data_IF_112487531492
#
_entry.id   IF_112487531492
#
_cell.length_a   1.000
_cell.length_b   1.000
_cell.length_c   1.000
_cell.angle_alpha   90.00
_cell.angle_beta   90.00
_cell.angle_gamma   90.00
#
_symmetry.space_group_name_H-M   'P 1'
#
loop_
_entity.id
_entity.type
_entity.pdbx_description
1 polymer ?
#
# COMPACT_ATOMS: atom_id res chain seq x y z
N UNK A 1 -10.13 25.48 14.16
CA UNK A 1 -9.54 25.55 15.60
C UNK A 1 -7.84 26.23 15.55
N UNK A 2 -8.30 27.29 16.93
CA UNK A 2 -6.96 28.05 16.72
C UNK A 2 -6.24 27.71 18.30
N UNK A 3 -4.71 27.11 18.33
CA UNK A 3 -4.44 27.24 19.73
C UNK A 3 -3.37 28.57 19.78
N UNK A 4 -3.57 29.11 20.91
CA UNK A 4 -2.79 30.39 21.52
C UNK A 4 -1.47 30.24 21.24
N UNK A 5 -0.14 30.74 20.60
CA UNK A 5 1.27 30.67 20.90
C UNK A 5 1.71 31.53 22.07
N UNK A 6 1.84 31.17 23.38
CA UNK A 6 2.30 31.46 24.24
C UNK A 6 3.53 30.92 24.78
N UNK A 7 4.27 31.12 26.14
CA UNK A 7 5.30 30.69 26.20
C UNK A 7 5.28 29.18 26.97
N UNK A 8 3.99 28.66 27.05
CA UNK A 8 3.62 26.99 26.84
C UNK A 8 3.73 26.17 25.68
N UNK A 9 3.58 27.27 24.38
CA UNK A 9 3.21 26.37 23.03
C UNK A 9 4.27 25.50 23.10
N UNK A 10 3.46 24.16 22.28
CA UNK A 10 4.71 23.13 21.72
C UNK A 10 4.31 22.20 20.33
N UNK A 11 4.93 22.35 19.70
CA UNK A 11 4.44 21.45 18.38
C UNK A 11 3.46 20.41 18.65
N UNK A 12 3.70 19.60 20.13
CA UNK A 12 3.05 18.41 20.39
C UNK A 12 1.96 18.63 20.79
N UNK A 13 1.37 19.72 21.03
CA UNK A 13 0.03 20.15 22.07
C UNK A 13 -1.15 19.75 21.17
N UNK A 14 -1.93 19.31 19.81
CA UNK A 14 -2.73 18.63 19.04
C UNK A 14 -2.75 17.53 19.39
N UNK A 15 -1.70 16.82 20.23
CA UNK A 15 -2.10 15.48 20.53
C UNK A 15 -2.39 15.54 21.78
N UNK A 16 -2.26 16.71 22.85
CA UNK A 16 -2.62 16.70 24.70
C UNK A 16 -3.58 17.56 24.69
N UNK A 17 -3.83 18.73 24.05
CA UNK A 17 -4.44 19.40 24.55
C UNK A 17 -5.53 19.68 23.60
N UNK A 18 -7.05 20.52 24.28
CA UNK A 18 -7.71 21.18 23.17
C UNK A 18 -7.50 22.68 22.97
N UNK A 19 -7.96 23.04 21.64
CA UNK A 19 -7.50 24.57 21.15
C UNK A 19 -8.65 25.27 22.02
N UNK A 20 -8.04 26.65 22.00
CA UNK A 20 -8.06 27.73 22.85
C UNK A 20 -10.45 28.11 21.70
N UNK A 21 -9.48 28.25 20.78
CA UNK A 21 -10.95 28.45 19.77
C UNK A 21 -11.30 27.39 18.98
N UNK A 22 -12.91 26.71 18.76
CA UNK A 22 -12.88 26.17 17.80
C UNK A 22 -14.22 26.82 17.19
N UNK A 23 -14.22 26.11 16.18
CA UNK A 23 -15.75 26.52 14.94
C UNK A 23 -15.79 24.89 14.28
N UNK A 24 -16.36 24.62 13.99
CA UNK A 24 -17.46 24.20 13.15
C UNK A 24 -18.06 23.80 12.21
N UNK A 25 -17.49 23.64 10.74
CA UNK A 25 -18.64 23.45 9.02
C UNK A 25 -19.69 22.69 9.77
N UNK A 26 -20.74 23.41 9.65
CA UNK A 26 -21.73 22.81 9.51
C UNK A 26 -21.94 21.95 7.91
N UNK A 27 -22.26 20.89 7.87
CA UNK A 27 -22.09 19.93 7.19
C UNK A 27 -22.22 20.15 5.29
N UNK A 28 -22.23 20.70 5.23
CA UNK A 28 -22.44 21.38 3.42
C UNK A 28 -21.76 22.92 2.97
N UNK A 29 -20.97 23.31 4.58
CA UNK A 29 -20.57 24.86 3.99
C UNK A 29 -18.94 24.83 3.94
N UNK A 30 -18.09 25.05 3.22
CA UNK A 30 -16.57 24.85 3.12
C UNK A 30 -16.46 26.16 3.67
N UNK A 31 -16.95 27.26 3.92
CA UNK A 31 -16.29 28.44 4.17
C UNK A 31 -17.25 29.13 5.31
N UNK A 32 -16.24 29.38 6.96
CA UNK A 32 -16.57 29.76 7.80
C UNK A 32 -15.41 30.89 8.32
N UNK A 33 -16.17 32.32 9.42
CA UNK A 33 -15.57 32.77 10.17
C UNK A 33 -15.23 32.76 11.34
N UNK A 34 -14.49 33.22 12.22
CA UNK A 34 -14.61 32.58 13.80
C UNK A 34 -14.09 34.27 14.05
N UNK A 35 -14.97 34.84 15.25
CA UNK A 35 -15.17 36.20 15.28
C UNK A 35 -15.23 36.13 17.04
N UNK A 36 -14.78 37.51 17.07
CA UNK A 36 -14.12 37.35 19.00
C UNK A 36 -13.15 36.86 19.29
N UNK A 37 -11.99 36.89 18.72
CA UNK A 37 -10.72 36.13 18.84
C UNK A 37 -9.84 36.94 19.37
N UNK A 38 -9.33 37.16 21.09
CA UNK A 38 -8.58 38.06 21.67
C UNK A 38 -7.20 38.07 20.56
N UNK A 39 -6.65 39.52 20.26
CA UNK A 39 -5.57 40.04 19.67
C UNK A 39 -4.72 38.89 20.24
N UNK A 40 -3.38 38.58 19.22
CA UNK A 40 -2.84 37.60 19.94
C UNK A 40 -1.88 36.51 18.39
N UNK A 41 -1.01 35.72 18.92
CA UNK A 41 -0.31 34.89 17.38
C UNK A 41 -0.82 33.24 17.82
N UNK A 42 -1.54 32.96 16.64
CA UNK A 42 -2.36 31.22 16.81
C UNK A 42 -1.55 30.27 15.98
N UNK A 43 -1.68 29.27 15.97
CA UNK A 43 -1.66 28.63 15.57
C UNK A 43 -3.10 28.06 14.76
N UNK A 44 -3.14 27.78 13.53
CA UNK A 44 -4.57 27.70 12.42
C UNK A 44 -4.80 26.14 11.87
N UNK A 45 -5.47 25.31 12.36
CA UNK A 45 -5.92 23.71 12.31
C UNK A 45 -7.06 23.82 11.85
N UNK A 46 -7.00 22.68 11.36
CA UNK A 46 -8.72 21.83 10.79
C UNK A 46 -8.12 20.30 11.40
N UNK A 47 -9.26 19.84 12.10
CA UNK A 47 -9.76 18.49 12.56
C UNK A 47 -10.76 17.98 11.70
N UNK A 48 -10.85 16.92 11.07
CA UNK A 48 -12.09 15.58 10.99
C UNK A 48 -11.56 14.67 11.98
N UNK A 49 -12.76 15.12 13.35
CA UNK A 49 -12.39 14.21 14.06
C UNK A 49 -13.33 13.17 14.44
N UNK A 50 -12.55 12.03 14.31
CA UNK A 50 -13.95 10.57 14.43
C UNK A 50 -14.13 10.39 15.57
N UNK A 51 -13.68 10.86 17.38
CA UNK A 51 -14.22 10.78 18.35
C UNK A 51 -14.58 12.01 19.69
N UNK A 52 -14.38 12.88 18.46
CA UNK A 52 -14.88 14.15 19.70
C UNK A 52 -14.27 15.01 20.23
N UNK A 53 -13.16 14.87 21.13
CA UNK A 53 -12.02 14.92 21.52
C UNK A 53 -11.20 16.33 21.55
N UNK A 54 -11.46 16.63 20.30
CA UNK A 54 -10.73 17.68 19.72
C UNK A 54 -9.12 17.79 20.13
N UNK A 55 -8.54 16.37 20.04
CA UNK A 55 -7.24 16.20 19.72
C UNK A 55 -7.20 15.18 18.60
N UNK A 56 -5.88 15.41 17.83
CA UNK A 56 -5.25 14.73 16.77
C UNK A 56 -5.01 13.79 16.92
N UNK A 57 -5.43 12.39 16.74
CA UNK A 57 -5.20 10.95 16.44
C UNK A 57 -4.45 10.43 15.57
N UNK A 58 -3.57 10.26 14.60
CA UNK A 58 -3.03 9.73 13.43
C UNK A 58 -3.99 8.52 12.86
N UNK A 59 -4.62 7.62 13.30
CA UNK A 59 -5.16 7.06 13.29
C UNK A 59 -6.83 6.53 13.09
N UNK A 60 -7.14 7.89 13.50
CA UNK A 60 -8.69 7.76 13.92
C UNK A 60 -9.34 9.18 12.36
N UNK A 61 -8.33 10.19 12.51
CA UNK A 61 -8.54 11.55 12.44
C UNK A 61 -8.19 12.81 11.07
N UNK A 62 -8.33 13.11 10.40
CA UNK A 62 -7.82 14.02 9.51
C UNK A 62 -7.27 15.74 9.84
N UNK A 63 -6.17 15.50 9.48
CA UNK A 63 -5.58 17.28 10.28
C UNK A 63 -5.51 17.83 8.45
N UNK A 64 -5.70 19.08 9.00
CA UNK A 64 -4.93 20.47 8.40
C UNK A 64 -4.57 21.38 9.09
N UNK A 65 -3.39 21.96 8.60
CA UNK A 65 -2.20 22.75 9.17
C UNK A 65 -2.12 24.31 8.47
N UNK A 66 -2.26 25.39 8.86
CA UNK A 66 -1.75 26.61 8.42
C UNK A 66 0.15 26.15 8.59
N UNK A 67 1.01 26.44 7.42
CA UNK A 67 2.08 26.36 8.04
C UNK A 67 2.84 27.14 8.87
N UNK A 68 2.61 28.35 8.71
CA UNK A 68 2.87 29.79 9.73
C UNK A 68 2.31 29.82 10.58
N UNK A 69 2.81 30.62 11.52
CA UNK A 69 1.26 31.39 12.40
C UNK A 69 0.95 32.39 11.97
N UNK A 70 -0.63 32.42 12.45
CA UNK A 70 -1.24 34.07 12.09
C UNK A 70 -1.61 34.72 13.55
N UNK A 71 -1.46 35.82 12.31
CA UNK A 71 -1.48 37.26 13.98
C UNK A 71 -3.20 37.74 13.82
N UNK A 72 -4.04 37.55 14.75
CA UNK A 72 -5.17 38.22 14.81
C UNK A 72 -5.20 39.65 15.32
N UNK A 73 -5.98 40.49 15.27
CA UNK A 73 -7.08 40.44 14.02
C UNK A 73 -5.86 40.80 12.71
N UNK A 74 -6.83 40.17 11.48
CA UNK A 74 -6.41 40.50 10.31
C UNK A 74 -7.68 39.86 9.82
N UNK A 75 -7.71 40.33 8.39
CA UNK A 75 -8.73 40.06 7.09
C UNK A 75 -8.16 39.05 6.04
N UNK A 76 -7.08 37.98 6.59
CA UNK A 76 -7.09 36.90 5.65
C UNK A 76 -7.82 35.65 5.29
N UNK A 77 -8.08 35.32 4.27
CA UNK A 77 -8.61 34.10 3.94
C UNK A 77 -7.42 32.39 4.13
N UNK A 78 -7.91 31.98 4.79
CA UNK A 78 -6.92 30.65 4.47
C UNK A 78 -7.29 29.51 4.18
N UNK A 79 -6.92 28.93 3.29
CA UNK A 79 -7.88 27.00 2.68
C UNK A 79 -6.58 25.96 3.59
N UNK A 80 -7.50 25.39 4.11
CA UNK A 80 -6.93 24.07 4.44
C UNK A 80 -7.40 23.02 4.25
N UNK A 81 -6.65 22.19 3.72
CA UNK A 81 -6.62 21.11 2.95
C UNK A 81 -6.23 19.57 4.18
N UNK A 82 -7.80 19.38 4.26
CA UNK A 82 -7.27 17.99 5.26
C UNK A 82 -6.69 17.05 4.77
N UNK A 83 -6.04 16.17 5.42
CA UNK A 83 -5.20 14.48 5.09
C UNK A 83 -5.01 13.64 5.98
N UNK A 84 -4.88 12.78 5.66
CA UNK A 84 -4.36 11.73 6.63
C UNK A 84 -2.84 11.35 7.19
N UNK A 85 -2.30 11.42 7.86
CA UNK A 85 -0.70 11.23 8.36
C UNK A 85 -0.40 9.61 8.34
N UNK A 86 0.72 9.17 7.84
CA UNK A 86 1.18 8.40 7.96
C UNK A 86 1.37 7.87 9.92
N UNK A 87 0.65 6.86 9.93
CA UNK A 87 0.62 6.33 11.18
C UNK A 87 2.25 6.16 11.99
N UNK A 88 2.81 6.61 12.91
CA UNK A 88 3.79 6.28 13.54
C UNK A 88 4.08 4.78 13.96
N UNK A 89 4.91 4.06 13.63
CA UNK A 89 5.07 2.57 13.71
C UNK A 89 4.92 2.38 15.27
N UNK A 90 4.34 1.07 15.12
CA UNK A 90 3.83 0.44 16.62
C UNK A 90 3.12 -1.27 16.63
N UNK A 91 4.24 -1.92 17.28
CA UNK A 91 3.47 -3.62 17.15
C UNK A 91 2.31 -3.33 18.15
N UNK A 92 1.47 -4.26 17.88
CA UNK A 92 0.37 -4.63 18.68
C UNK A 92 0.89 -5.96 19.74
N UNK A 93 -0.03 -6.33 20.49
CA UNK A 93 0.01 -7.70 21.47
C UNK A 93 0.16 -9.23 20.07
N UNK A 94 1.24 -9.74 20.12
CA UNK A 94 1.18 -10.93 19.57
C UNK A 94 0.30 -11.91 20.49
N UNK A 95 0.22 -12.71 19.05
CA UNK A 95 -1.25 -13.93 19.26
C UNK A 95 -0.83 -15.36 19.19
N UNK A 96 -0.69 -16.51 18.73
CA UNK A 96 -0.78 -17.82 18.46
C UNK A 96 -2.08 -17.54 17.37
N UNK A 97 -2.14 -17.86 16.56
CA UNK A 97 -3.66 -18.03 15.66
C UNK A 97 -3.77 -18.94 14.73
N UNK A 98 -2.41 -20.09 14.59
CA UNK A 98 -2.88 -21.76 14.66
C UNK A 98 -1.78 -22.53 15.11
N UNK A 99 -1.63 -23.52 14.88
CA UNK A 99 -0.04 -24.35 14.72
C UNK A 99 0.81 -23.59 14.65
N UNK A 100 1.54 -23.67 15.43
CA UNK A 100 2.76 -23.16 14.96
C UNK A 100 3.18 -21.97 14.01
N UNK A 101 2.21 -20.74 14.63
CA UNK A 101 1.91 -19.68 13.41
C UNK A 101 1.23 -18.30 14.60
N UNK A 102 2.32 -17.80 14.98
CA UNK A 102 2.16 -16.50 15.83
C UNK A 102 1.61 -15.24 14.79
N UNK A 103 0.69 -14.46 14.97
CA UNK A 103 0.44 -13.10 14.67
C UNK A 103 0.76 -11.82 15.14
N UNK A 104 2.03 -11.00 14.54
CA UNK A 104 2.62 -9.89 15.42
C UNK A 104 1.65 -8.70 14.40
N UNK A 105 1.10 -8.32 14.70
CA UNK A 105 -0.06 -6.97 14.37
C UNK A 105 1.18 -6.05 14.39
N UNK A 106 0.83 -4.53 13.41
CA UNK A 106 1.08 -3.39 13.62
C UNK A 106 0.41 -2.33 13.51
N UNK A 107 0.91 -1.14 13.65
CA UNK A 107 0.31 0.14 12.88
C UNK A 107 1.38 0.74 12.01
N UNK A 108 1.14 1.63 11.10
CA UNK A 108 1.96 2.21 10.53
C UNK A 108 2.77 1.30 9.50
N UNK A 109 4.06 1.82 9.07
CA UNK A 109 5.11 1.25 7.95
C UNK A 109 5.89 -0.15 8.48
N UNK A 110 5.92 -1.48 8.00
CA UNK A 110 6.54 -2.39 8.81
C UNK A 110 7.55 -2.52 8.20
N UNK A 111 8.08 -2.30 6.95
CA UNK A 111 9.16 -2.05 6.55
C UNK A 111 10.44 -1.98 7.74
N UNK A 112 11.43 -2.54 7.75
CA UNK A 112 12.45 -2.58 8.80
C UNK A 112 12.14 -3.64 10.51
N UNK A 113 10.57 -3.72 10.30
CA UNK A 113 10.39 -4.77 11.97
C UNK A 113 11.02 -6.02 11.89
N UNK A 114 11.50 -5.90 13.06
CA UNK A 114 12.89 -7.16 13.32
C UNK A 114 11.56 -7.80 14.59
N UNK A 115 11.52 -9.09 13.98
CA UNK A 115 10.98 -9.84 15.19
C UNK A 115 12.15 -11.13 15.73
N UNK A 116 12.45 -10.92 17.16
CA UNK A 116 13.73 -11.74 17.34
C UNK A 116 13.35 -12.90 18.83
N UNK A 117 13.45 -13.80 18.64
CA UNK A 117 12.72 -14.91 19.74
C UNK A 117 13.99 -14.70 20.84
N UNK A 118 13.69 -14.44 22.32
CA UNK A 118 14.47 -14.82 22.90
C UNK A 118 14.42 -15.75 24.40
N UNK A 119 13.94 -17.27 23.60
CA UNK A 119 13.42 -17.83 24.59
C UNK A 119 14.42 -19.27 23.84
N UNK A 120 14.90 -19.97 25.00
CA UNK A 120 15.48 -21.38 24.29
C UNK A 120 15.21 -21.89 23.42
N UNK A 121 15.30 -22.68 22.03
CA UNK A 121 14.83 -23.18 21.24
C UNK A 121 15.51 -24.42 21.15
N UNK A 122 15.47 -25.22 20.44
CA UNK A 122 15.91 -26.69 19.65
C UNK A 122 16.85 -25.87 18.44
N UNK A 123 17.84 -26.73 18.53
CA UNK A 123 19.25 -26.24 17.65
C UNK A 123 18.60 -26.90 15.78
N UNK A 124 17.33 -27.46 15.35
CA UNK A 124 16.67 -28.04 14.50
C UNK A 124 15.37 -26.58 14.15
N UNK A 125 15.74 -25.65 15.09
CA UNK A 125 14.64 -24.46 15.04
C UNK A 125 14.79 -23.53 13.71
N UNK A 126 13.68 -23.56 13.35
CA UNK A 126 13.77 -23.13 11.53
C UNK A 126 12.69 -21.68 11.45
N UNK A 127 12.02 -20.66 11.61
CA UNK A 127 11.32 -19.85 11.37
C UNK A 127 11.32 -19.09 9.91
N UNK A 128 9.71 -18.74 9.32
CA UNK A 128 9.60 -17.56 8.35
C UNK A 128 8.76 -16.85 8.65
N UNK A 129 8.72 -15.44 8.45
CA UNK A 129 7.87 -14.01 8.22
C UNK A 129 7.00 -14.27 7.33
N UNK A 130 5.82 -14.21 6.99
CA UNK A 130 5.15 -13.53 6.08
C UNK A 130 4.30 -12.37 6.90
N UNK A 131 3.97 -10.95 5.61
CA UNK A 131 2.96 -10.44 5.58
C UNK A 131 1.90 -11.14 5.00
N UNK A 132 0.75 -10.85 6.29
CA UNK A 132 -0.72 -11.30 5.87
C UNK A 132 -0.88 -9.93 4.45
N UNK A 133 -1.77 -11.05 4.08
CA UNK A 133 -2.27 -9.49 2.69
C UNK A 133 -3.68 -8.87 2.86
N UNK A 134 -4.41 -9.09 4.02
CA UNK A 134 -5.68 -8.53 4.06
C UNK A 134 -5.67 -7.93 5.52
N UNK A 135 -4.51 -8.21 6.14
CA UNK A 135 -4.60 -6.92 7.89
C UNK A 135 -2.96 -6.38 8.00
N UNK A 136 -2.69 -5.83 8.73
CA UNK A 136 -1.30 -5.29 9.18
C UNK A 136 -0.75 -6.32 10.16
N UNK A 137 -0.31 -7.29 9.85
CA UNK A 137 -0.06 -8.37 10.24
C UNK A 137 1.54 -8.81 9.97
N UNK A 138 2.49 -8.96 10.50
CA UNK A 138 3.88 -10.49 10.60
C UNK A 138 3.19 -11.57 11.31
N UNK A 139 3.13 -12.68 10.27
CA UNK A 139 3.02 -14.10 10.71
C UNK A 139 4.18 -14.84 11.22
N UNK A 140 4.70 -15.10 11.98
CA UNK A 140 5.72 -15.54 12.49
C UNK A 140 5.54 -17.15 12.31
N UNK A 141 5.72 -18.15 11.72
CA UNK A 141 5.39 -19.05 11.22
C UNK A 141 7.15 -20.13 12.11
N UNK A 142 6.67 -21.20 12.70
CA UNK A 142 8.02 -21.65 13.35
C UNK A 142 8.55 -23.66 13.28
N UNK A 143 9.11 -24.07 13.48
CA UNK A 143 9.54 -25.81 13.10
C UNK A 143 10.71 -26.11 14.10
N UNK A 144 10.87 -26.74 15.26
CA UNK A 144 9.80 -27.98 15.65
C UNK A 144 8.30 -27.30 15.98
N UNK A 145 7.37 -28.19 16.32
CA UNK A 145 6.46 -27.84 17.71
C UNK A 145 7.39 -28.08 19.27
N UNK A 146 6.58 -26.40 19.50
CA UNK A 146 7.48 -26.17 21.01
C UNK A 146 6.35 -26.71 21.90
N UNK A 147 6.95 -27.88 23.33
CA UNK A 147 6.15 -27.81 24.16
C UNK A 147 6.70 -27.16 25.40
N UNK A 148 6.13 -26.00 25.09
CA UNK A 148 6.71 -24.41 26.41
C UNK A 148 5.45 -24.03 26.96
N UNK A 149 5.10 -23.05 27.95
CA UNK A 149 3.84 -22.45 28.03
C UNK A 149 3.98 -20.85 27.23
N UNK A 150 5.41 -20.70 27.36
CA UNK A 150 5.01 -19.11 26.49
C UNK A 150 6.62 -18.95 25.64
N UNK A 151 7.02 -18.01 24.87
CA UNK A 151 7.98 -17.61 24.02
C UNK A 151 7.86 -16.31 24.18
N UNK A 152 9.35 -15.57 24.47
CA UNK A 152 9.66 -14.03 24.93
C UNK A 152 10.38 -13.86 23.55
N UNK A 153 9.74 -12.66 23.05
CA UNK A 153 9.94 -11.99 21.85
C UNK A 153 10.24 -10.52 21.79
N UNK A 154 11.37 -10.23 21.45
CA UNK A 154 11.66 -8.95 21.11
C UNK A 154 11.39 -8.19 19.90
N UNK A 155 10.17 -7.64 19.56
CA UNK A 155 10.21 -6.61 18.65
C UNK A 155 10.73 -5.06 18.19
N UNK A 156 11.44 -4.82 16.94
CA UNK A 156 11.99 -3.28 16.59
C UNK A 156 11.61 -3.33 15.18
N UNK A 157 11.81 -1.98 15.34
CA UNK A 157 11.46 -0.85 14.45
C UNK A 157 11.88 0.75 14.46
N UNK A 158 13.07 0.83 13.75
CA UNK A 158 13.62 2.50 14.15
C UNK A 158 13.68 2.40 15.19
N UNK A 159 13.30 3.77 16.22
CA UNK A 159 13.33 4.33 17.67
C UNK A 159 12.24 2.89 18.23
N UNK A 160 11.65 2.25 17.86
CA UNK A 160 10.48 1.35 18.72
C UNK A 160 11.13 0.55 19.20
N UNK A 161 10.96 -0.02 20.26
CA UNK A 161 11.62 -1.05 20.99
C UNK A 161 10.54 -2.12 21.85
N UNK A 162 10.17 -3.35 22.09
CA UNK A 162 9.28 -3.46 23.05
C UNK A 162 8.97 -4.79 23.05
N UNK A 163 9.50 -5.58 24.29
CA UNK A 163 9.24 -7.13 24.44
C UNK A 163 7.74 -7.56 24.92
N UNK A 164 7.31 -8.48 24.25
CA UNK A 164 6.59 -9.70 24.41
C UNK A 164 6.62 -11.06 24.64
N UNK A 165 5.58 -11.22 25.76
CA UNK A 165 5.24 -13.07 26.20
C UNK A 165 4.34 -13.20 25.08
N UNK A 166 4.72 -14.09 24.41
CA UNK A 166 3.54 -15.25 23.57
C UNK A 166 2.94 -16.60 24.16
N UNK A 167 1.83 -16.02 24.72
CA UNK A 167 1.37 -18.00 25.42
C UNK A 167 1.23 -18.68 23.93
N UNK A 168 1.65 -20.08 24.14
CA UNK A 168 1.75 -21.13 23.53
C UNK A 168 0.38 -21.87 23.85
N UNK A 169 -0.26 -22.24 23.31
CA UNK A 169 -1.36 -23.34 23.14
C UNK A 169 -1.16 -24.54 22.10
N UNK A 170 -2.21 -25.68 22.62
CA UNK A 170 -2.27 -26.61 21.34
C UNK A 170 -3.36 -26.09 20.55
N UNK A 171 -2.82 -25.58 19.03
CA UNK A 171 -3.54 -25.66 17.89
C UNK A 171 -3.35 -26.40 16.70
N UNK A 172 -4.53 -26.79 15.88
CA UNK A 172 -4.16 -27.32 14.35
C UNK A 172 -3.01 -26.59 13.54
N UNK A 173 -2.33 -27.25 12.89
CA UNK A 173 -1.41 -26.32 11.53
C UNK A 173 -2.30 -26.03 10.58
N UNK A 174 -2.63 -25.03 9.87
CA UNK A 174 -3.01 -24.89 8.77
C UNK A 174 -2.55 -25.58 7.58
N UNK A 175 -2.95 -25.93 7.14
CA UNK A 175 -2.84 -26.79 5.54
C UNK A 175 -2.23 -26.32 4.47
N UNK A 176 -1.31 -26.46 3.69
CA UNK A 176 -0.88 -25.98 2.47
C UNK A 176 -2.06 -25.74 1.10
N UNK A 177 -2.39 -24.64 0.56
CA UNK A 177 -3.22 -24.34 -0.18
C UNK A 177 -2.70 -23.57 -1.36
N UNK A 178 -2.59 -23.41 -2.68
CA UNK A 178 -1.66 -23.11 -3.48
C UNK A 178 -2.70 -22.30 -4.23
N UNK A 179 -2.46 -21.19 -4.52
CA UNK A 179 -3.21 -20.27 -5.48
C UNK A 179 -2.73 -19.63 -6.78
N UNK A 180 -3.51 -19.01 -7.90
CA UNK A 180 -2.81 -18.32 -8.57
C UNK A 180 -3.41 -17.02 -8.83
N UNK A 181 -2.50 -16.11 -9.62
CA UNK A 181 -2.93 -15.11 -9.95
C UNK A 181 -2.44 -14.48 -11.40
N UNK A 182 -2.76 -13.55 -12.17
CA UNK A 182 -4.46 -13.29 -12.17
C UNK A 182 -5.09 -14.65 -12.73
N UNK A 183 -6.44 -14.74 -12.87
CA UNK A 183 -7.62 -15.99 -12.61
C UNK A 183 -8.31 -15.08 -14.18
N UNK A 184 -7.82 -15.86 -15.69
CA UNK A 184 -8.92 -15.80 -16.55
C UNK A 184 -7.60 -14.86 -17.70
N UNK A 185 -8.15 -13.64 -18.16
CA UNK A 185 -7.62 -13.12 -19.18
C UNK A 185 -6.30 -12.18 -18.76
N UNK A 186 -5.07 -12.10 -19.40
CA UNK A 186 -3.82 -11.89 -18.33
C UNK A 186 -2.88 -10.85 -19.76
N UNK A 187 -3.22 -9.50 -19.21
CA UNK A 187 -1.91 -9.04 -20.30
C UNK A 187 -0.83 -9.54 -20.87
N UNK A 188 -0.29 -8.76 -21.37
CA UNK A 188 1.17 -9.50 -21.93
C UNK A 188 2.26 -8.85 -21.26
N UNK A 189 1.88 -7.89 -20.30
CA UNK A 189 3.22 -7.39 -19.49
C UNK A 189 3.17 -7.66 -18.21
N UNK A 190 1.48 -8.42 -17.86
CA UNK A 190 1.20 -8.90 -16.37
C UNK A 190 2.06 -9.95 -16.15
N UNK A 191 2.75 -10.86 -14.87
CA UNK A 191 3.31 -11.54 -14.60
C UNK A 191 2.29 -12.81 -14.14
N UNK A 192 2.29 -14.23 -14.00
CA UNK A 192 1.55 -15.00 -13.51
C UNK A 192 2.62 -15.50 -12.25
N UNK A 193 2.02 -15.30 -11.18
CA UNK A 193 1.88 -15.76 -9.68
C UNK A 193 1.42 -16.99 -9.24
N UNK A 194 1.66 -17.53 -8.22
CA UNK A 194 1.80 -18.12 -7.55
C UNK A 194 2.12 -18.55 -5.71
N UNK A 195 1.01 -18.46 -5.10
CA UNK A 195 1.32 -17.92 -3.84
C UNK A 195 0.67 -19.39 -2.77
N UNK A 196 1.46 -19.18 -1.50
CA UNK A 196 0.84 -20.86 -0.74
C UNK A 196 0.53 -19.94 0.67
N UNK A 197 -0.28 -20.63 1.50
CA UNK A 197 -1.04 -20.64 2.51
C UNK A 197 0.02 -20.54 3.75
N UNK A 198 0.92 -21.41 3.25
CA UNK A 198 2.13 -21.86 4.25
C UNK A 198 3.13 -21.55 3.49
N UNK A 199 4.40 -21.20 4.57
CA UNK A 199 5.56 -20.49 3.84
C UNK A 199 6.15 -21.73 3.01
N UNK A 200 6.64 -21.36 2.01
CA UNK A 200 7.53 -22.29 0.90
C UNK A 200 9.21 -22.07 0.98
N UNK A 201 9.48 -22.93 0.95
CA UNK A 201 11.12 -23.48 1.62
C UNK A 201 11.80 -23.77 -0.12
N UNK A 202 11.06 -24.26 -1.00
CA UNK A 202 11.97 -24.54 -1.86
C UNK A 202 10.64 -24.75 -3.00
N UNK A 203 11.36 -24.36 -4.73
CA UNK A 203 10.70 -24.72 -5.58
C UNK A 203 11.60 -25.24 -7.04
N UNK A 204 10.97 -26.52 -7.52
CA UNK A 204 11.69 -27.25 -8.31
C UNK A 204 10.55 -26.70 -10.20
N UNK A 205 11.55 -25.89 -10.58
CA UNK A 205 11.34 -25.29 -12.32
C UNK A 205 11.66 -26.38 -13.14
N UNK A 206 12.28 -27.39 -12.85
CA UNK A 206 11.60 -28.60 -13.88
C UNK A 206 10.47 -29.27 -13.81
N UNK A 207 10.00 -29.64 -12.52
CA UNK A 207 8.50 -29.73 -12.10
C UNK A 207 7.17 -28.77 -13.23
N UNK A 208 7.63 -27.74 -13.48
CA UNK A 208 6.90 -26.74 -14.12
C UNK A 208 6.69 -26.88 -15.68
N UNK A 209 5.87 -26.59 -16.41
CA UNK A 209 5.58 -26.47 -17.94
C UNK A 209 4.65 -25.65 -18.15
N UNK A 210 5.34 -24.46 -19.38
CA UNK A 210 4.47 -23.61 -20.22
C UNK A 210 4.55 -24.47 -21.62
N UNK A 211 3.24 -24.22 -21.59
CA UNK A 211 2.88 -24.61 -23.42
C UNK A 211 1.89 -23.16 -23.65
N UNK A 212 1.95 -23.06 -24.53
CA UNK A 212 1.23 -22.41 -25.78
C UNK A 212 0.00 -22.62 -26.48
N UNK A 213 -0.88 -22.45 -27.23
CA UNK A 213 -1.88 -22.89 -27.97
C UNK A 213 -1.24 -23.96 -29.02
N UNK A 214 -0.22 -24.00 -29.25
CA UNK A 214 0.25 -24.50 -30.53
C UNK A 214 0.91 -26.16 -29.91
N UNK A 215 0.88 -25.89 -27.98
CA UNK A 215 1.55 -26.85 -27.73
C UNK A 215 2.81 -26.71 -27.71
N UNK A 216 3.37 -25.56 -28.01
CA UNK A 216 5.06 -25.19 -27.78
C UNK A 216 5.44 -24.62 -26.28
N UNK A 217 6.37 -25.51 -26.22
CA UNK A 217 7.27 -24.83 -24.49
C UNK A 217 8.06 -23.58 -25.14
N UNK A 218 7.04 -22.51 -23.77
CA UNK A 218 7.52 -21.47 -23.90
C UNK A 218 8.40 -21.55 -22.35
N UNK A 219 9.53 -21.05 -22.24
CA UNK A 219 10.59 -20.77 -21.49
C UNK A 219 10.27 -19.47 -20.57
N UNK A 220 10.64 -19.92 -19.25
CA UNK A 220 9.95 -19.01 -18.58
C UNK A 220 11.00 -18.64 -17.08
N UNK A 221 11.00 -17.71 -16.51
CA UNK A 221 12.06 -17.21 -15.32
C UNK A 221 11.41 -16.95 -14.26
N UNK A 222 11.98 -17.11 -12.77
CA UNK A 222 10.97 -17.44 -11.35
C UNK A 222 12.02 -16.43 -10.85
N UNK A 223 10.49 -15.84 -10.14
CA UNK A 223 11.35 -14.64 -8.70
C UNK A 223 10.34 -15.22 -8.00
N UNK A 224 11.16 -15.26 -6.41
CA UNK A 224 10.40 -15.76 -5.26
C UNK A 224 10.86 -14.31 -4.34
N UNK A 225 8.92 -14.32 -4.01
CA UNK A 225 8.83 -13.16 -2.68
C UNK A 225 8.87 -13.62 -1.55
N UNK A 226 9.80 -13.39 -0.51
CA UNK A 226 9.65 -14.90 0.42
C UNK A 226 9.13 -14.03 1.64
N UNK A 227 8.79 -12.51 1.53
CA UNK A 227 7.78 -12.05 2.39
C UNK A 227 6.13 -11.70 2.33
N UNK A 228 5.99 -12.04 0.97
CA UNK A 228 4.67 -12.64 0.29
C UNK A 228 4.30 -13.81 0.00
N UNK A 229 5.62 -14.42 0.06
CA UNK A 229 4.99 -15.92 0.19
C UNK A 229 4.46 -16.72 -1.58
N UNK A 230 5.16 -15.70 -2.40
CA UNK A 230 4.79 -15.74 -3.88
C UNK A 230 5.84 -15.86 -4.98
N UNK A 231 6.02 -16.77 -5.54
CA UNK A 231 6.79 -16.94 -6.74
C UNK A 231 6.31 -15.97 -8.13
N UNK A 232 6.94 -15.09 -8.71
CA UNK A 232 6.64 -14.53 -9.68
C UNK A 232 6.90 -15.51 -11.29
N UNK A 233 6.12 -15.84 -11.88
CA UNK A 233 6.43 -16.38 -13.35
C UNK A 233 6.32 -15.37 -14.35
N UNK A 234 7.82 -15.34 -14.70
CA UNK A 234 7.66 -14.68 -16.31
C UNK A 234 8.13 -14.88 -17.23
N UNK A 235 7.45 -14.69 -18.68
CA UNK A 235 7.38 -15.52 -19.89
C UNK A 235 6.88 -14.63 -21.10
N UNK A 236 8.12 -14.95 -22.39
CA UNK A 236 7.37 -13.71 -23.13
C UNK A 236 5.48 -14.48 -23.76
N UNK A 237 4.74 -13.67 -23.73
CA UNK A 237 3.35 -13.94 -24.00
C UNK A 237 3.51 -12.74 -25.36
N UNK A 238 2.29 -13.72 -26.35
CA UNK A 238 2.45 -12.96 -27.81
C UNK A 238 0.74 -12.69 -28.03
N UNK A 239 0.22 -12.20 -28.43
CA UNK A 239 -0.92 -11.84 -28.43
C UNK A 239 -2.39 -12.68 -29.42
N UNK A 240 -3.18 -12.68 -29.31
CA UNK A 240 -4.23 -13.99 -29.15
C UNK A 240 -3.78 -15.21 -28.97
N UNK A 241 -3.34 -15.71 -27.99
CA UNK A 241 -2.47 -16.68 -27.53
C UNK A 241 -3.57 -17.07 -26.63
N UNK A 242 -3.14 -18.65 -26.46
CA UNK A 242 -3.72 -19.34 -24.49
C UNK A 242 -2.61 -20.26 -24.52
N UNK A 243 -2.58 -19.93 -22.95
CA UNK A 243 -1.11 -20.62 -22.38
C UNK A 243 -1.69 -21.67 -20.99
N UNK A 244 -1.14 -23.12 -21.48
CA UNK A 244 -1.02 -23.93 -20.42
C UNK A 244 -0.23 -23.94 -19.14
N UNK A 245 -0.18 -23.98 -18.07
CA UNK A 245 0.46 -24.37 -16.89
C UNK A 245 0.17 -25.20 -16.62
N UNK A 246 1.56 -26.43 -16.25
CA UNK A 246 0.89 -27.50 -15.78
C UNK A 246 2.58 -27.69 -14.87
N UNK A 247 2.01 -27.88 -12.83
CA UNK A 247 2.83 -27.99 -12.63
C UNK A 247 2.65 -29.27 -11.97
N UNK A 248 3.61 -30.34 -11.49
CA UNK A 248 4.14 -31.76 -11.58
C UNK A 248 3.75 -31.63 -10.09
N UNK A 249 3.15 -33.02 -9.43
CA UNK A 249 3.98 -33.05 -8.02
C UNK A 249 4.82 -32.71 -7.31
N UNK A 250 4.86 -32.21 -6.34
CA UNK A 250 6.24 -31.73 -5.28
C UNK A 250 7.34 -30.98 -6.12
N UNK A 251 6.70 -30.21 -6.58
CA UNK A 251 7.38 -29.07 -7.37
C UNK A 251 7.42 -27.70 -6.22
N UNK A 252 6.45 -27.63 -5.49
CA UNK A 252 6.58 -26.90 -4.15
C UNK A 252 6.83 -27.91 -3.10
N UNK A 253 7.77 -26.92 -1.94
CA UNK A 253 7.59 -27.73 -0.73
C UNK A 253 7.54 -26.44 0.32
N UNK A 254 6.48 -26.77 1.38
CA UNK A 254 6.65 -25.57 2.76
C UNK A 254 7.50 -26.21 3.73
N UNK A 255 7.35 -25.02 4.35
CA UNK A 255 7.98 -25.02 5.75
C UNK A 255 7.86 -26.58 6.32
N UNK A 256 7.02 -27.57 6.46
CA UNK A 256 6.19 -28.66 7.39
C UNK A 256 6.38 -29.57 6.29
N UNK A 257 7.19 -29.57 5.13
CA UNK A 257 7.68 -30.87 4.13
C UNK A 257 6.12 -30.92 3.25
N UNK A 258 5.32 -29.95 3.55
CA UNK A 258 3.99 -30.55 2.87
C UNK A 258 4.03 -30.08 1.18
N UNK A 259 3.93 -31.06 0.24
CA UNK A 259 3.98 -30.71 -1.03
C UNK A 259 2.73 -30.65 -1.76
N UNK A 260 3.17 -29.79 -3.07
CA UNK A 260 1.85 -30.13 -3.68
C UNK A 260 1.38 -31.12 -4.74
N UNK A 261 0.39 -31.12 -5.13
CA UNK A 261 -0.75 -32.34 -6.08
C UNK A 261 -0.33 -31.58 -7.46
N UNK A 262 -0.31 -32.23 -8.36
CA UNK A 262 -0.80 -31.30 -9.89
C UNK A 262 -1.42 -29.96 -10.12
N UNK A 263 -0.94 -29.23 -10.27
CA UNK A 263 -1.47 -28.07 -10.63
C UNK A 263 -1.96 -27.76 -12.04
N UNK A 264 -2.78 -27.52 -12.27
CA UNK A 264 -2.97 -27.05 -14.02
C UNK A 264 -3.55 -25.47 -14.04
N UNK A 265 -2.89 -24.69 -14.71
CA UNK A 265 -3.54 -23.55 -15.19
C UNK A 265 -3.79 -22.79 -16.31
N UNK A 266 -4.72 -22.42 -16.92
CA UNK A 266 -4.56 -21.76 -18.30
C UNK A 266 -5.02 -20.43 -18.22
N UNK A 267 -4.36 -19.79 -19.10
CA UNK A 267 -5.09 -18.11 -19.87
C UNK A 267 -5.00 -17.82 -20.98
N UNK A 268 -5.51 -17.12 -20.99
CA UNK A 268 -5.59 -16.12 -22.46
C UNK A 268 -4.89 -14.59 -22.67
N UNK A 269 -4.31 -14.71 -23.29
CA UNK A 269 -3.78 -13.11 -23.85
C UNK A 269 -4.97 -12.95 -25.04
N UNK A 270 -5.33 -11.41 -24.94
CA UNK A 270 -6.31 -10.52 -25.94
C UNK A 270 -5.74 -10.21 -26.80
N UNK A 271 -6.11 -10.27 -27.92
CA UNK A 271 -5.87 -9.30 -29.44
C UNK A 271 -5.08 -7.74 -28.90
N UNK A 272 -4.34 -7.69 -29.97
CA UNK A 272 -3.89 -6.12 -30.03
C UNK A 272 -5.14 -4.91 -30.13
N UNK A 273 -5.62 -5.83 -31.30
CA UNK A 273 -6.48 -4.58 -31.25
C UNK A 273 -7.96 -5.10 -30.28
N UNK A 274 -7.76 -5.40 -29.34
CA UNK A 274 -9.00 -5.40 -27.91
C UNK A 274 -8.51 -4.37 -27.11
N UNK A 275 -6.76 -3.96 -27.13
CA UNK A 275 -6.50 -2.61 -26.90
C UNK A 275 -6.63 -1.77 -26.95
N UNK A 276 -6.89 -0.27 -26.29
CA UNK A 276 -6.76 1.25 -26.83
C UNK A 276 -5.35 1.79 -26.23
N UNK A 277 -5.04 2.71 -26.30
CA UNK A 277 -3.92 3.43 -25.97
C UNK A 277 -4.21 5.33 -25.52
N UNK A 278 -3.73 5.93 -24.51
CA UNK A 278 -3.86 6.71 -23.91
C UNK A 278 -2.60 8.04 -24.27
N UNK A 279 -2.56 9.28 -24.72
CA UNK A 279 -1.40 10.21 -25.33
C UNK A 279 -1.91 11.32 -24.84
N UNK A 280 -0.99 11.71 -23.18
CA UNK A 280 -0.89 12.77 -23.08
C UNK A 280 0.20 14.05 -23.06
N UNK A 281 -0.38 14.70 -23.77
CA UNK A 281 0.20 16.17 -23.63
C UNK A 281 0.49 17.07 -22.45
N UNK A 282 1.28 17.39 -21.95
CA UNK A 282 1.14 18.26 -20.56
C UNK A 282 1.83 19.58 -20.37
N UNK A 283 0.80 20.77 -20.72
CA UNK A 283 0.80 22.19 -20.47
C UNK A 283 1.23 22.55 -18.80
N UNK A 284 2.18 23.12 -18.88
CA UNK A 284 2.36 24.22 -17.73
C UNK A 284 2.64 23.58 -16.38
N UNK A 285 3.07 22.03 -16.70
CA UNK A 285 3.31 21.00 -15.45
C UNK A 285 4.28 21.04 -14.66
N UNK A 286 4.75 21.23 -13.67
CA UNK A 286 5.94 21.10 -13.21
C UNK A 286 6.57 19.95 -12.38
N UNK A 287 7.72 19.25 -12.93
CA UNK A 287 7.83 17.81 -12.70
C UNK A 287 8.86 17.63 -11.22
N UNK A 288 9.01 16.73 -11.18
CA UNK A 288 8.49 15.17 -11.66
C UNK A 288 6.88 14.48 -11.18
N UNK A 289 6.19 14.21 -12.11
CA UNK A 289 4.82 13.89 -11.97
C UNK A 289 4.62 12.29 -11.96
N UNK A 290 3.62 11.90 -10.77
CA UNK A 290 2.75 10.85 -11.08
C UNK A 290 1.59 10.59 -11.99
N UNK A 291 1.52 9.95 -12.83
CA UNK A 291 0.24 10.04 -13.59
C UNK A 291 -0.82 8.81 -13.63
N UNK A 292 -1.57 8.62 -13.19
CA UNK A 292 -2.43 7.56 -12.54
C UNK A 292 -3.57 7.77 -13.85
N UNK A 293 -4.10 6.64 -14.60
CA UNK A 293 -5.18 6.17 -14.57
C UNK A 293 -6.06 5.49 -13.87
N UNK A 294 -7.30 5.68 -13.15
CA UNK A 294 -8.00 5.55 -11.95
C UNK A 294 -9.28 5.02 -12.42
N UNK A 295 -9.61 3.68 -11.87
CA UNK A 295 -11.39 3.58 -12.32
C UNK A 295 -12.54 4.56 -11.49
N UNK A 296 -13.80 5.08 -11.44
CA UNK A 296 -14.44 5.32 -10.87
C UNK A 296 -14.84 5.02 -9.11
N UNK A 297 -13.91 4.25 -9.07
CA UNK A 297 -13.36 3.68 -7.22
C UNK A 297 -12.49 4.41 -6.96
N UNK A 298 -11.30 4.77 -7.95
CA UNK A 298 -10.02 5.28 -7.63
C UNK A 298 -9.57 4.45 -7.41
N UNK A 299 -8.88 3.33 -7.83
CA UNK A 299 -8.25 2.33 -7.67
C UNK A 299 -7.06 2.36 -9.00
N UNK A 300 -6.35 2.76 -9.00
CA UNK A 300 -5.13 2.76 -10.23
C UNK A 300 -5.21 1.50 -11.03
N UNK A 301 -5.31 1.67 -12.00
CA UNK A 301 -5.14 0.40 -13.07
C UNK A 301 -3.74 0.99 -14.20
N UNK A 302 -3.54 2.02 -14.56
CA UNK A 302 -2.08 2.36 -15.13
C UNK A 302 -1.50 3.78 -14.08
N UNK A 303 -0.11 3.37 -14.29
CA UNK A 303 0.58 4.88 -14.03
C UNK A 303 1.80 4.98 -14.64
N UNK A 304 2.24 5.78 -14.73
CA UNK A 304 4.01 6.24 -14.92
C UNK A 304 4.34 7.74 -14.40
N UNK A 305 5.41 7.15 -14.77
CA UNK A 305 6.10 8.48 -14.29
C UNK A 305 6.90 9.18 -14.80
N UNK A 306 6.75 10.94 -14.72
CA UNK A 306 7.31 12.05 -15.46
C UNK A 306 8.35 12.35 -14.96
N UNK A 307 9.49 12.45 -15.12
CA UNK A 307 10.83 12.89 -14.57
C UNK A 307 10.97 14.77 -15.08
N UNK A 308 10.53 14.85 -16.31
CA UNK A 308 11.33 15.34 -17.50
C UNK A 308 9.77 16.32 -18.24
N UNK A 309 9.54 17.24 -18.74
CA UNK A 309 9.25 17.60 -20.19
C UNK A 309 8.66 16.62 -21.59
N UNK A 310 7.98 16.01 -21.69
CA UNK A 310 7.27 15.20 -23.04
C UNK A 310 5.82 14.34 -22.79
N UNK A 311 5.92 13.80 -24.24
CA UNK A 311 4.73 12.95 -24.00
C UNK A 311 4.71 11.61 -23.36
N UNK A 312 3.07 11.72 -22.26
CA UNK A 312 2.90 10.52 -21.81
C UNK A 312 2.23 9.75 -22.68
N UNK A 313 2.58 8.10 -23.01
CA UNK A 313 1.95 7.23 -23.79
C UNK A 313 2.12 6.30 -22.71
N UNK A 314 0.33 5.56 -22.55
CA UNK A 314 -0.67 4.40 -22.07
C UNK A 314 -0.63 3.76 -23.66
N UNK A 315 -0.02 2.64 -23.50
CA UNK A 315 -0.23 1.90 -24.77
C UNK A 315 -0.60 -0.06 -24.22
N UNK A 316 -1.59 -0.26 -24.80
CA UNK A 316 -2.02 -1.79 -23.99
C UNK A 316 -3.19 -1.66 -22.83
N UNK A 317 -3.93 -0.66 -23.26
CA UNK A 317 -4.71 -0.26 -21.96
C UNK A 317 -6.38 -1.13 -22.40
N UNK A 318 -6.58 -1.69 -21.17
CA UNK A 318 -8.14 -2.09 -21.42
C UNK A 318 -9.01 -1.15 -21.69
N UNK A 319 -10.25 -0.95 -22.59
CA UNK A 319 -10.89 -0.49 -22.96
C UNK A 319 -12.05 -0.31 -22.17
N UNK A 320 -11.94 1.16 -21.05
CA UNK A 320 -13.16 1.56 -20.30
C UNK A 320 -12.76 3.12 -20.31
N UNK A 321 -14.33 3.55 -19.12
CA UNK A 321 -13.58 4.99 -19.18
C UNK A 321 -12.73 4.99 -17.68
N UNK A 322 -11.90 5.68 -17.89
CA UNK A 322 -10.47 6.10 -16.92
C UNK A 322 -10.68 7.55 -16.15
N UNK A 323 -10.72 7.40 -15.08
CA UNK A 323 -10.69 9.44 -14.94
C UNK A 323 -8.86 9.38 -14.49
N UNK A 324 -8.49 10.65 -14.95
CA UNK A 324 -6.72 10.97 -15.09
C UNK A 324 -6.74 11.73 -13.74
N UNK A 325 -6.04 11.36 -12.82
CA UNK A 325 -5.10 11.69 -11.61
C UNK A 325 -3.55 12.20 -11.82
N UNK A 326 -2.86 13.02 -11.36
CA UNK A 326 -2.04 13.15 -11.55
C UNK A 326 -1.43 13.70 -10.23
N UNK A 327 -0.26 13.41 -9.82
CA UNK A 327 0.23 13.75 -8.08
C UNK A 327 1.48 14.35 -8.93
N UNK A 328 2.02 15.62 -7.79
CA UNK A 328 3.05 16.52 -8.47
C UNK A 328 3.84 16.10 -7.36
N UNK A 329 4.66 14.80 -7.53
CA UNK A 329 5.92 14.05 -6.90
C UNK A 329 6.70 15.52 -6.40
N UNK A 330 7.28 15.75 -5.42
CA UNK A 330 7.90 16.63 -5.09
C UNK A 330 9.48 16.70 -4.63
N UNK A 331 9.32 15.44 -4.02
CA UNK A 331 10.63 14.67 -3.54
C UNK A 331 11.00 13.29 -4.31
N UNK A 332 10.54 13.47 -5.78
CA UNK A 332 10.72 12.33 -6.42
C UNK A 332 10.97 10.74 -6.64
N UNK A 333 9.99 10.45 -5.55
CA UNK A 333 10.27 8.91 -5.08
C UNK A 333 8.99 8.11 -6.11
N UNK A 334 8.56 8.85 -7.24
CA UNK A 334 7.44 7.89 -7.65
C UNK A 334 5.98 7.38 -7.18
N UNK A 335 5.80 7.93 -5.89
CA UNK A 335 4.43 7.60 -5.10
C UNK A 335 4.06 8.81 -4.64
N UNK A 336 2.57 8.93 -4.08
CA UNK A 336 2.36 9.54 -3.16
C UNK A 336 2.30 9.60 -1.88
N UNK A 337 2.85 11.06 -1.65
CA UNK A 337 3.25 11.20 -0.08
C UNK A 337 2.03 12.14 1.07
N UNK A 338 1.75 11.81 2.03
CA UNK A 338 0.55 12.61 2.41
C UNK A 338 1.91 13.65 3.20
N UNK A 339 0.73 14.70 4.22
CA UNK A 339 1.63 15.44 5.19
C UNK A 339 1.80 14.73 6.07
N UNK A 340 2.77 15.37 6.86
CA UNK A 340 3.40 15.43 8.05
C UNK A 340 3.02 16.36 9.46
N UNK A 341 2.21 16.88 10.50
CA UNK A 341 2.00 17.57 11.16
C UNK A 341 3.47 18.19 11.98
N UNK A 342 4.11 17.66 12.30
CA UNK A 342 5.41 17.80 13.51
C UNK A 342 6.60 18.37 12.34
N UNK A 343 6.34 17.26 11.38
CA UNK A 343 7.44 17.65 10.09
C UNK A 343 7.01 19.20 9.56
N UNK A 344 5.76 19.71 10.06
CA UNK A 344 5.70 20.99 9.05
C UNK A 344 5.20 20.67 7.06
N UNK A 345 5.12 19.34 7.08
CA UNK A 345 5.25 18.79 5.46
C UNK A 345 3.65 18.89 5.42
N UNK A 346 3.47 19.51 4.08
CA UNK A 346 1.79 19.41 3.36
C UNK A 346 1.65 18.33 2.21
N UNK A 347 0.99 17.58 2.35
CA UNK A 347 0.97 16.37 1.48
C UNK A 347 1.04 16.71 0.45
N UNK A 348 1.42 15.80 -0.60
CA UNK A 348 1.54 16.80 -2.35
C UNK A 348 0.26 17.20 -2.95
N UNK A 349 0.80 17.84 -3.87
CA UNK A 349 -0.71 18.41 -4.72
C UNK A 349 -1.04 17.28 -5.68
N UNK A 350 -2.49 17.20 -5.81
CA UNK A 350 -2.84 16.50 -6.63
C UNK A 350 -4.06 16.79 -7.89
N UNK A 351 -4.00 16.71 -8.84
CA UNK A 351 -4.77 17.48 -10.04
C UNK A 351 -5.15 16.46 -10.60
N UNK A 352 -6.94 16.74 -10.50
CA UNK A 352 -7.85 16.06 -11.48
C UNK A 352 -8.33 16.25 -12.44
N UNK A 353 -7.93 15.60 -13.68
CA UNK A 353 -8.86 15.82 -15.25
C UNK A 353 -9.88 15.08 -15.34
N UNK A 354 -10.22 15.82 -16.11
CA UNK A 354 -11.65 15.07 -16.69
C UNK A 354 -11.83 13.57 -17.15
N UNK A 355 -12.38 12.83 -17.00
CA UNK A 355 -12.44 11.23 -17.59
C UNK A 355 -13.17 11.18 -19.04
N UNK A 356 -11.94 10.33 -19.52
CA UNK A 356 -11.47 9.96 -20.96
C UNK A 356 -12.29 8.27 -21.43
N UNK A 357 -13.23 7.96 -22.25
CA UNK A 357 -13.32 6.90 -22.73
C UNK A 357 -11.59 6.46 -23.73
N UNK A 358 -11.40 4.88 -23.23
CA UNK A 358 -10.34 4.49 -24.11
C UNK A 358 -11.41 3.12 -24.48
N UNK A 359 -11.12 3.05 -25.58
CA UNK A 359 -12.10 1.88 -27.15
C UNK A 359 -10.69 1.21 -27.19
N UNK A 360 -11.37 0.20 -28.11
CA UNK A 360 -10.60 -1.07 -28.46
C UNK A 360 -9.93 -0.30 -29.98
N UNK A 361 -8.83 -0.26 -30.04
CA UNK A 361 -8.00 -0.22 -31.27
C UNK A 361 -8.26 1.39 -31.93
N UNK A 362 -8.22 1.86 -30.67
CA UNK A 362 -8.34 3.32 -31.17
C UNK A 362 -7.39 4.34 -29.86
N UNK A 363 -7.49 5.68 -29.89
CA UNK A 363 -6.22 6.23 -28.82
C UNK A 363 -6.82 7.76 -28.41
N UNK A 364 -6.39 7.93 -26.90
CA UNK A 364 -7.12 9.47 -26.99
C UNK A 364 -6.15 10.33 -26.60
N UNK A 365 -5.99 10.85 -28.03
CA UNK A 365 -4.53 11.45 -27.74
C UNK A 365 -5.85 13.44 -26.70
N UNK A 366 -5.00 13.69 -25.39
CA UNK A 366 -5.56 14.76 -24.78
C UNK A 366 -4.35 15.68 -24.20
N UNK A 367 -4.68 17.06 -24.22
CA UNK A 367 -4.18 17.79 -23.42
C UNK A 367 -4.30 18.19 -22.27
N UNK A 368 -3.58 18.04 -21.36
CA UNK A 368 -3.74 18.24 -19.59
C UNK A 368 -2.86 19.46 -19.42
N UNK A 369 -3.82 20.54 -19.32
CA UNK A 369 -3.00 21.85 -19.05
C UNK A 369 -3.77 21.87 -17.58
N UNK A 370 -2.66 22.62 -16.95
CA UNK A 370 -1.87 22.64 -15.65
C UNK A 370 -2.79 24.18 -15.17
N UNK A 371 -3.58 24.44 -13.88
CA UNK A 371 -3.18 25.81 -13.70
C UNK A 371 -2.70 26.08 -12.24
N UNK A 372 -1.81 27.10 -12.01
CA UNK A 372 -0.90 27.87 -11.20
C UNK A 372 -1.67 26.99 -9.71
#
# INVERSE_FOLDING_TARGET
MLYEVDSTFTDSIVYKETPKYITNTLDSVTTFSVDNIKAGKYMLLALKDGNSDNKFQQKADQIAFHKSFITVPNDSLYTLKLFNEELDYKATRPMIVAGEKIAFGYEGNYEGMKITLNSDVPEDFEYRILKDTKTDTLNYWYKPKLEVDSLLFTVSNGDYKKDYTVRIRKLERDSLVIQSAPSGAVGYTESFYISGSTPFVDFNAEKMTVLDKDSTKVAFTTKFDTINNMYQFDFEKTADNSYQIQILPEAFVDLYDDKNDTLNYSFKTKKESEFGYARFTLINATYPLVIQLTDDKGEVKREKFAKTEGVVDFFNVVPATYKIRVIHDANGNGKYDTGNYLKKIQPEKVSHFKAIEIRADWGYPETLTFKD
#
